data_IF_617120264585
#
_entry.id   IF_617120264585
#
_cell.length_a   1.000
_cell.length_b   1.000
_cell.length_c   1.000
_cell.angle_alpha   90.00
_cell.angle_beta   90.00
_cell.angle_gamma   90.00
#
_symmetry.space_group_name_H-M   'P 1'
#
loop_
_entity.id
_entity.type
_entity.pdbx_description
1 polymer ?
#
# COMPACT_ATOMS: atom_id res chain seq x y z
N UNK A 1 -7.31 16.55 -1.39
CA UNK A 1 -5.97 15.58 -1.79
C UNK A 1 -4.77 16.15 -0.57
N UNK A 2 -5.21 17.37 -0.02
CA UNK A 2 -4.58 17.27 1.34
C UNK A 2 -4.39 16.82 2.22
N UNK A 3 -5.43 16.95 2.47
CA UNK A 3 -6.38 16.22 4.20
C UNK A 3 -6.00 14.74 3.76
N UNK A 4 -6.11 14.11 2.82
CA UNK A 4 -5.88 12.79 2.26
C UNK A 4 -4.31 12.43 2.56
N UNK A 5 -3.57 12.98 1.83
CA UNK A 5 -2.34 12.79 2.28
C UNK A 5 -1.91 13.28 3.31
N UNK A 6 -2.43 13.91 4.46
CA UNK A 6 -2.06 13.92 6.00
C UNK A 6 -2.71 12.63 6.65
N UNK A 7 -3.92 12.08 6.12
CA UNK A 7 -4.16 11.07 7.02
C UNK A 7 -3.57 9.68 6.13
N UNK A 8 -3.14 9.69 4.95
CA UNK A 8 -2.64 8.68 4.33
C UNK A 8 -0.83 8.52 4.90
N UNK A 9 -0.04 9.41 5.50
CA UNK A 9 1.09 9.60 5.91
C UNK A 9 1.09 8.94 7.05
N UNK A 10 0.27 9.90 7.97
CA UNK A 10 -0.12 8.98 9.35
C UNK A 10 -0.43 7.52 9.53
N UNK A 11 -1.51 6.97 8.80
CA UNK A 11 -1.70 5.68 8.49
C UNK A 11 -0.82 4.67 7.96
N UNK A 12 0.24 5.37 7.99
CA UNK A 12 1.73 4.50 6.61
C UNK A 12 0.90 3.23 5.73
N UNK A 13 -0.07 3.13 5.29
CA UNK A 13 -0.79 2.32 4.71
C UNK A 13 -0.31 3.19 3.69
N UNK A 14 0.01 2.50 2.19
CA UNK A 14 -0.29 3.39 1.03
C UNK A 14 -1.97 3.61 0.51
N UNK A 15 -2.95 4.61 1.47
CA UNK A 15 -4.23 4.00 1.46
C UNK A 15 -4.86 4.97 0.24
N UNK A 16 -4.02 4.65 -1.03
CA UNK A 16 -4.61 4.97 -2.44
C UNK A 16 -5.79 4.17 -2.82
N UNK A 17 -5.99 3.05 -1.90
CA UNK A 17 -7.49 2.60 -2.14
C UNK A 17 -8.73 4.16 -2.06
N UNK A 18 -8.43 4.20 -0.97
CA UNK A 18 -9.36 6.01 -0.72
C UNK A 18 -8.94 6.87 -1.68
N UNK A 19 -8.04 6.93 -2.37
CA UNK A 19 -7.63 7.62 -3.42
C UNK A 19 -8.47 7.47 -4.87
N UNK A 20 -8.31 6.03 -5.08
CA UNK A 20 -9.16 5.36 -6.08
C UNK A 20 -10.61 5.67 -5.75
N UNK A 21 -11.48 5.41 -4.80
CA UNK A 21 -12.47 5.82 -3.97
C UNK A 21 -12.97 7.46 -4.58
N UNK A 22 -12.29 8.36 -3.93
CA UNK A 22 -12.35 9.51 -4.29
C UNK A 22 -12.72 9.78 -5.75
N UNK A 23 -11.62 9.32 -6.66
CA UNK A 23 -11.38 9.84 -8.27
C UNK A 23 -12.48 9.57 -8.78
N UNK A 24 -12.90 8.21 -8.42
CA UNK A 24 -13.90 7.52 -9.03
C UNK A 24 -15.30 7.92 -8.78
N UNK A 25 -15.48 8.16 -7.34
CA UNK A 25 -17.25 8.47 -6.95
C UNK A 25 -17.28 10.10 -6.62
N UNK A 26 -16.14 10.83 -6.66
CA UNK A 26 -16.27 12.27 -6.91
C UNK A 26 -15.93 12.68 -7.55
N UNK A 27 -14.54 12.84 -8.33
CA UNK A 27 -14.34 13.11 -9.53
C UNK A 27 -14.97 12.84 -11.12
N UNK A 28 -15.38 11.40 -10.68
CA UNK A 28 -16.36 10.44 -11.75
C UNK A 28 -15.23 10.33 -12.85
N UNK A 29 -13.94 9.83 -12.75
CA UNK A 29 -13.26 9.53 -13.39
C UNK A 29 -13.30 8.04 -13.63
N UNK A 30 -12.78 7.61 -15.73
CA UNK A 30 -12.58 6.06 -15.30
C UNK A 30 -11.86 5.29 -14.70
N UNK A 31 -12.35 3.96 -14.03
CA UNK A 31 -11.53 3.48 -12.85
C UNK A 31 -10.37 3.22 -13.35
N UNK A 32 -10.01 2.57 -14.52
CA UNK A 32 -8.29 2.23 -15.37
C UNK A 32 -7.30 3.60 -15.15
N UNK A 33 -8.36 4.89 -15.15
CA UNK A 33 -7.25 5.90 -15.44
C UNK A 33 -7.42 6.16 -14.40
N UNK A 34 -8.02 6.05 -13.01
CA UNK A 34 -7.96 6.26 -11.56
C UNK A 34 -7.26 5.18 -10.68
N UNK A 35 -6.94 4.37 -11.10
CA UNK A 35 -6.25 3.18 -10.59
C UNK A 35 -4.23 3.78 -11.03
N UNK A 36 -4.51 3.86 -12.43
CA UNK A 36 -2.84 4.15 -13.28
C UNK A 36 -2.54 5.29 -12.70
N UNK A 37 -3.06 6.50 -12.63
CA UNK A 37 -2.76 7.53 -12.03
C UNK A 37 -2.43 7.38 -10.20
N UNK A 38 -3.14 6.50 -9.80
CA UNK A 38 -3.01 6.26 -7.85
C UNK A 38 -1.70 5.60 -8.03
N UNK A 39 -1.58 4.41 -8.57
CA UNK A 39 -0.24 3.55 -8.53
C UNK A 39 1.04 4.91 -9.07
N UNK A 40 0.87 5.41 -10.26
CA UNK A 40 2.00 6.20 -10.57
C UNK A 40 2.17 7.42 -9.24
N UNK A 41 1.08 8.20 -8.95
CA UNK A 41 1.44 8.61 -7.49
C UNK A 41 1.87 7.77 -6.32
N UNK A 42 1.98 6.86 -5.91
CA UNK A 42 2.32 6.16 -5.12
C UNK A 42 3.90 5.73 -4.95
N UNK A 43 4.65 5.99 -6.63
CA UNK A 43 6.35 6.02 -6.45
C UNK A 43 6.42 7.32 -6.08
N UNK A 44 6.10 8.33 -6.05
CA UNK A 44 6.36 9.60 -5.50
C UNK A 44 6.31 9.88 -3.95
N UNK A 45 4.98 9.24 -3.66
CA UNK A 45 4.64 9.17 -2.07
C UNK A 45 5.39 8.34 -0.67
N UNK A 46 5.70 6.69 -1.30
CA UNK A 46 6.52 5.80 -1.07
C UNK A 46 7.99 6.04 -1.25
N UNK A 47 8.43 6.89 -2.07
CA UNK A 47 10.07 7.46 -2.03
C UNK A 47 10.23 8.24 -0.84
N UNK A 48 9.07 9.22 -0.88
CA UNK A 48 9.11 10.38 0.27
C UNK A 48 9.03 9.42 1.85
N UNK A 49 8.16 8.74 1.98
CA UNK A 49 7.55 7.97 2.97
C UNK A 49 8.37 7.16 3.39
N UNK A 50 9.46 5.93 2.52
CA UNK A 50 10.37 5.22 2.76
C UNK A 50 11.88 5.90 2.90
N UNK A 51 11.99 6.72 2.71
CA UNK A 51 13.46 8.06 3.11
C UNK A 51 13.30 8.56 4.44
N UNK A 52 11.72 8.77 4.74
CA UNK A 52 10.97 9.44 6.12
C UNK A 52 11.40 7.78 6.98
N UNK A 53 11.08 7.05 6.85
CA UNK A 53 10.92 5.84 7.59
C UNK A 53 12.50 5.47 8.43
N UNK A 54 13.18 5.25 7.11
CA UNK A 54 14.60 4.87 6.88
C UNK A 54 15.77 5.59 7.40
N UNK A 55 15.45 6.85 7.72
CA UNK A 55 16.55 7.67 8.71
C UNK A 55 16.08 7.42 9.84
N UNK A 56 14.54 6.98 10.08
CA UNK A 56 14.02 7.16 11.50
C UNK A 56 14.39 5.31 12.13
N UNK A 57 15.22 4.71 11.26
CA UNK A 57 15.37 3.07 11.56
C UNK A 57 14.51 2.17 11.45
N UNK A 58 13.33 2.47 11.06
CA UNK A 58 12.07 1.88 10.85
C UNK A 58 11.71 1.33 9.82
N UNK A 59 12.64 1.01 8.70
CA UNK A 59 12.60 0.61 7.41
C UNK A 59 14.02 -0.42 7.29
N UNK A 60 13.27 -2.04 7.00
CA UNK A 60 14.27 -2.82 6.25
C UNK A 60 14.87 -2.83 5.01
N UNK A 61 15.55 -2.30 4.29
CA UNK A 61 15.88 -1.67 3.26
C UNK A 61 16.00 -3.08 2.16
N UNK A 62 17.01 -4.15 2.81
CA UNK A 62 16.92 -5.12 2.17
C UNK A 62 16.19 -5.89 2.08
N UNK A 63 15.16 -6.59 2.74
CA UNK A 63 13.67 -7.27 2.92
C UNK A 63 12.79 -6.71 1.77
N UNK A 64 12.59 -5.60 2.33
CA UNK A 64 11.61 -4.40 1.23
C UNK A 64 12.45 -4.57 -0.20
N UNK A 65 13.12 -4.30 -0.25
CA UNK A 65 13.50 -4.20 -1.99
C UNK A 65 13.63 -5.50 -2.44
N UNK A 66 13.97 -6.99 -1.83
CA UNK A 66 13.62 -8.16 -2.18
C UNK A 66 12.39 -8.39 -2.53
N UNK A 67 11.52 -8.40 -1.53
CA UNK A 67 10.14 -8.74 -1.74
C UNK A 67 9.74 -8.13 -3.01
N UNK A 68 9.84 -6.18 -2.87
CA UNK A 68 9.49 -5.70 -3.72
C UNK A 68 9.88 -5.36 -5.27
N UNK A 69 11.35 -6.56 -5.42
CA UNK A 69 12.03 -7.05 -7.11
C UNK A 69 10.75 -7.84 -7.32
N UNK A 70 10.55 -8.76 -6.61
CA UNK A 70 9.33 -9.96 -6.70
C UNK A 70 8.11 -9.47 -7.59
N UNK A 71 7.77 -8.62 -6.16
CA UNK A 71 6.18 -8.07 -6.75
C UNK A 71 6.59 -6.91 -7.53
N UNK A 72 7.27 -6.45 -8.06
CA UNK A 72 7.31 -5.50 -9.57
C UNK A 72 6.91 -6.50 -10.83
N UNK A 73 7.44 -7.46 -10.90
CA UNK A 73 7.45 -8.45 -11.30
C UNK A 73 5.66 -9.30 -11.77
N UNK A 74 5.05 -8.90 -10.59
CA UNK A 74 3.37 -9.20 -10.74
C UNK A 74 2.86 -8.26 -10.48
N UNK A 75 3.46 -7.34 -10.28
CA UNK A 75 2.75 -6.33 -10.60
C UNK A 75 2.39 -5.73 -12.01
N UNK A 76 4.12 -5.71 -12.84
CA UNK A 76 3.77 -5.45 -14.41
C UNK A 76 2.89 -6.47 -14.93
N UNK A 77 2.79 -8.17 -14.48
CA UNK A 77 1.62 -8.53 -15.23
C UNK A 77 0.18 -8.87 -14.70
N UNK A 78 0.21 -8.05 -13.69
CA UNK A 78 -0.84 -8.18 -13.20
C UNK A 78 -1.72 -7.30 -13.66
N UNK A 79 -0.83 -5.59 -14.43
CA UNK A 79 -1.65 -4.84 -15.23
C UNK A 79 -2.25 -5.16 -16.47
N UNK A 80 -1.30 -5.81 -16.93
CA UNK A 80 -2.66 -7.11 -18.29
C UNK A 80 -3.43 -7.72 -18.37
N UNK A 81 -4.19 -8.31 -16.68
CA UNK A 81 -4.92 -8.64 -16.28
C UNK A 81 -6.21 -7.98 -15.89
N UNK A 82 -5.42 -6.49 -15.20
CA UNK A 82 -6.57 -5.35 -15.04
C UNK A 82 -7.52 -4.78 -16.17
N UNK A 83 -6.31 -4.83 -17.41
CA UNK A 83 -6.64 -4.17 -18.93
C UNK A 83 -8.47 -5.22 -19.20
N UNK A 84 -8.20 -6.29 -18.97
CA UNK A 84 -8.83 -7.42 -19.68
C UNK A 84 -10.51 -7.11 -18.86
N UNK A 85 -10.25 -6.85 -17.56
CA UNK A 85 -11.74 -6.66 -17.05
C UNK A 85 -12.29 -5.69 -16.90
N UNK A 86 -13.64 -5.87 -17.20
CA UNK A 86 -14.57 -4.72 -17.53
C UNK A 86 -14.57 -3.43 -15.94
N UNK A 87 -14.22 -2.34 -16.05
CA UNK A 87 -14.91 -1.86 -15.14
C UNK A 87 -15.97 -1.62 -13.92
N UNK A 88 -16.87 -1.93 -14.10
CA UNK A 88 -17.87 -2.75 -13.91
C UNK A 88 -17.34 -3.81 -12.58
N UNK A 89 -16.73 -4.54 -13.07
CA UNK A 89 -16.13 -5.97 -11.70
C UNK A 89 -14.84 -5.54 -11.84
N UNK A 90 -14.16 -4.23 -11.97
CA UNK A 90 -13.08 -4.02 -11.21
C UNK A 90 -13.18 -3.01 -10.06
N UNK A 91 -14.57 -1.96 -10.39
CA UNK A 91 -14.94 -1.65 -8.67
C UNK A 91 -15.43 -2.34 -7.70
N UNK A 92 -15.99 -3.31 -8.44
CA UNK A 92 -16.93 -4.46 -7.21
C UNK A 92 -15.41 -5.62 -6.88
N UNK A 93 -14.40 -5.95 -7.30
CA UNK A 93 -13.37 -6.54 -7.17
C UNK A 93 -12.69 -5.88 -5.96
N UNK A 94 -12.43 -4.59 -6.51
CA UNK A 94 -11.27 -3.78 -5.58
C UNK A 94 -12.19 -3.05 -4.28
N UNK A 95 -13.10 -2.75 -4.17
CA UNK A 95 -14.10 -2.75 -3.35
C UNK A 95 -14.37 -4.06 -2.26
N UNK A 96 -14.59 -5.37 -2.84
CA UNK A 96 -14.01 -6.47 -2.55
C UNK A 96 -13.04 -6.86 -1.43
N UNK A 97 -12.53 -6.22 -2.08
CA UNK A 97 -10.34 -6.44 -1.81
C UNK A 97 -10.41 -5.43 0.05
N UNK A 98 -10.47 -4.23 -0.89
CA UNK A 98 -10.43 -3.44 0.73
C UNK A 98 -11.16 -3.85 1.66
N UNK A 99 -12.35 -3.77 1.59
CA UNK A 99 -13.53 -4.61 2.80
C UNK A 99 -12.73 -5.79 3.24
N UNK A 100 -12.57 -6.59 2.50
CA UNK A 100 -11.51 -7.80 3.32
C UNK A 100 -10.55 -7.91 3.91
N UNK A 101 -9.66 -7.02 3.13
CA UNK A 101 -8.41 -6.55 3.94
C UNK A 101 -8.46 -5.55 5.07
N UNK A 102 -9.35 -4.76 5.62
CA UNK A 102 -10.34 -3.99 6.49
C UNK A 102 -10.52 -4.95 7.54
N UNK A 103 -11.33 -6.05 6.89
CA UNK A 103 -12.12 -7.16 7.69
C UNK A 103 -10.61 -7.93 8.37
N UNK A 104 -9.90 -8.90 7.39
CA UNK A 104 -9.09 -9.19 8.08
C UNK A 104 -8.06 -8.82 8.88
N UNK A 105 -7.87 -7.22 8.96
CA UNK A 105 -6.91 -6.31 9.74
C UNK A 105 -8.25 -6.63 10.91
N UNK A 106 -9.24 -6.21 11.20
CA UNK A 106 -10.11 -5.89 11.80
C UNK A 106 -10.32 -7.03 13.21
N UNK A 107 -10.81 -8.28 12.30
CA UNK A 107 -10.86 -9.78 12.90
C UNK A 107 -9.15 -10.06 13.57
N UNK A 108 -8.54 -10.30 13.12
CA UNK A 108 -6.75 -10.05 13.68
C UNK A 108 -6.27 -9.13 14.82
N UNK A 109 -6.58 -7.97 14.44
CA UNK A 109 -6.99 -7.30 15.44
C UNK A 109 -7.38 -7.38 16.89
N UNK A 110 -8.76 -8.00 16.78
CA UNK A 110 -9.16 -8.58 17.70
C UNK A 110 -9.04 -9.49 18.89
N UNK A 111 -7.84 -10.39 18.23
CA UNK A 111 -7.72 -11.92 19.13
C UNK A 111 -6.00 -11.33 19.06
N UNK A 112 -5.51 -10.58 18.60
CA UNK A 112 -3.92 -10.92 18.84
C UNK A 112 -2.94 -9.78 18.94
N UNK A 113 -3.46 -8.60 18.85
CA UNK A 113 -3.02 -7.65 19.53
C UNK A 113 -2.66 -7.32 21.20
N UNK A 114 -2.79 -8.39 21.86
CA UNK A 114 -2.74 -7.61 23.19
C UNK A 114 -1.67 -6.60 23.00
N UNK A 115 -1.50 -5.10 23.68
CA UNK A 115 -0.71 -4.39 23.87
C UNK A 115 0.79 -4.17 24.44
N UNK A 116 0.65 -5.80 24.58
CA UNK A 116 2.10 -6.10 25.32
C UNK A 116 3.24 -6.74 24.67
N UNK A 117 3.37 -6.81 23.61
CA UNK A 117 4.23 -7.65 23.13
C UNK A 117 5.05 -6.93 22.07
N UNK A 118 5.37 -5.76 23.56
CA UNK A 118 6.81 -4.58 23.25
C UNK A 118 7.97 -5.41 23.49
N UNK A 119 8.58 -6.33 24.40
CA UNK A 119 9.56 -7.39 23.52
C UNK A 119 10.00 -7.29 23.11
N UNK A 120 11.00 -7.16 22.12
CA UNK A 120 12.07 -7.80 21.69
C UNK A 120 12.29 -8.74 20.54
N UNK A 121 11.75 -8.78 19.68
CA UNK A 121 12.82 -9.23 18.42
C UNK A 121 13.22 -8.42 18.05
N UNK A 122 14.78 -7.92 17.94
CA UNK A 122 15.33 -7.75 17.03
C UNK A 122 15.16 -8.57 16.00
N UNK A 123 14.33 -8.07 14.68
CA UNK A 123 14.37 -8.80 13.55
C UNK A 123 15.28 -8.93 13.10
N UNK A 124 16.28 -10.61 12.83
CA UNK A 124 17.47 -10.81 12.36
C UNK A 124 16.94 -10.59 11.17
N UNK A 125 18.06 -9.82 10.33
CA UNK A 125 17.54 -9.79 8.82
C UNK A 125 17.65 -11.32 8.52
N UNK A 126 16.38 -12.18 8.35
CA UNK A 126 16.68 -13.58 7.62
C UNK A 126 16.67 -13.55 6.13
N UNK A 127 18.27 -12.71 6.32
CA UNK A 127 18.11 -12.70 4.69
C UNK A 127 19.08 -13.76 3.66
N UNK A 128 19.31 -15.26 4.79
CA UNK A 128 20.05 -15.90 4.50
C UNK A 128 19.32 -17.41 4.69
N UNK A 129 18.16 -17.06 4.84
CA UNK A 129 17.67 -18.91 4.74
C UNK A 129 16.87 -19.29 3.54
N UNK A 130 16.58 -20.11 3.28
CA UNK A 130 16.12 -20.75 2.23
C UNK A 130 14.32 -20.77 2.26
N UNK A 131 14.06 -20.58 3.42
CA UNK A 131 12.33 -20.36 3.43
C UNK A 131 12.25 -18.99 3.73
N UNK A 132 13.33 -18.15 3.65
CA UNK A 132 12.82 -16.37 3.47
C UNK A 132 12.81 -16.15 1.90
N UNK A 133 13.47 -16.90 0.97
CA UNK A 133 13.74 -16.42 -0.38
C UNK A 133 11.90 -17.23 -0.88
N UNK A 134 11.50 -18.57 -0.79
CA UNK A 134 10.62 -18.63 -1.00
C UNK A 134 9.55 -17.53 -0.58
N UNK A 135 9.31 -17.35 1.44
CA UNK A 135 8.56 -16.17 1.90
C UNK A 135 8.22 -15.27 0.35
N UNK A 136 9.57 -14.56 0.59
CA UNK A 136 9.79 -13.25 -0.17
C UNK A 136 9.04 -13.02 -1.69
N UNK A 137 9.58 -14.30 -2.34
CA UNK A 137 8.66 -14.67 -3.43
C UNK A 137 7.25 -15.12 -3.89
N UNK A 138 6.85 -15.25 -2.84
CA UNK A 138 5.30 -15.75 -3.00
C UNK A 138 4.43 -14.67 -2.46
N UNK A 139 5.28 -13.85 -1.30
CA UNK A 139 4.38 -13.06 -1.25
C UNK A 139 4.44 -11.58 -1.88
N UNK A 140 5.58 -11.10 -2.69
CA UNK A 140 6.14 -10.09 -3.07
C UNK A 140 5.24 -10.08 -4.63
N UNK A 141 5.21 -12.01 -5.71
CA UNK A 141 3.98 -11.79 -6.20
C UNK A 141 2.68 -11.85 -6.39
N UNK A 142 2.35 -12.72 -5.02
CA UNK A 142 0.87 -12.59 -5.51
C UNK A 142 0.71 -11.01 -4.43
N UNK A 143 1.06 -10.36 -3.75
CA UNK A 143 0.81 -8.96 -3.42
C UNK A 143 1.23 -7.87 -4.14
N UNK A 144 2.24 -8.12 -4.83
CA UNK A 144 2.53 -7.50 -6.78
C UNK A 144 1.16 -7.49 -7.38
N UNK A 145 0.81 -8.41 -7.92
CA UNK A 145 0.10 -8.92 -8.51
C UNK A 145 -1.23 -8.57 -8.54
N UNK A 146 -1.81 -8.56 -7.34
CA UNK A 146 -3.27 -7.85 -7.05
C UNK A 146 -2.62 -6.41 -7.02
N UNK A 147 -1.34 -6.14 -6.21
CA UNK A 147 -1.01 -4.41 -6.79
C UNK A 147 -1.55 -4.26 -8.40
N UNK A 148 -1.04 -4.71 -8.97
CA UNK A 148 -0.85 -4.52 -10.31
C UNK A 148 -2.85 -5.00 -10.75
N UNK A 149 -3.03 -5.77 -10.51
CA UNK A 149 -4.77 -6.15 -11.05
C UNK A 149 -5.54 -4.65 -10.30
N UNK A 150 -5.59 -4.39 -8.96
CA UNK A 150 -6.34 -3.41 -8.65
C UNK A 150 -5.59 -2.16 -7.68
N UNK A 151 -4.67 -1.87 -8.90
CA UNK A 151 -4.03 -1.13 -8.46
C UNK A 151 -3.45 -0.68 -7.03
N UNK A 152 -3.80 -1.22 -5.81
CA UNK A 152 -3.20 -0.47 -4.45
C UNK A 152 -4.03 -1.28 -3.48
N UNK A 153 -4.97 -2.09 -3.19
CA UNK A 153 -6.11 -2.96 -2.77
C UNK A 153 -4.90 -3.88 -1.72
N UNK A 154 -3.58 -4.12 -2.00
CA UNK A 154 -2.40 -5.04 -1.63
C UNK A 154 -1.67 -4.83 -0.81
N UNK A 155 -1.93 -2.64 -0.29
CA UNK A 155 -0.96 -2.49 0.51
C UNK A 155 -0.91 -3.18 2.02
N UNK A 156 -2.34 -3.49 2.49
CA UNK A 156 -2.48 -3.83 3.37
C UNK A 156 -2.62 -5.64 3.86
N UNK A 157 -2.05 -6.01 2.25
CA UNK A 157 -2.35 -7.33 2.51
C UNK A 157 0.01 -7.56 2.53
N UNK A 158 0.56 -6.16 2.17
CA UNK A 158 1.84 -6.68 2.17
C UNK A 158 2.05 -6.16 3.77
N UNK A 159 1.20 -5.38 4.63
CA UNK A 159 1.86 -5.36 5.60
C UNK A 159 1.48 -6.56 6.42
N UNK A 160 0.21 -7.25 6.63
CA UNK A 160 -0.12 -8.46 7.08
C UNK A 160 0.88 -9.28 6.73
N UNK A 161 1.50 -9.60 5.32
CA UNK A 161 2.50 -10.69 5.33
C UNK A 161 4.05 -9.98 5.94
N UNK A 162 4.47 -9.07 5.94
CA UNK A 162 5.38 -8.45 7.38
C UNK A 162 5.23 -9.17 8.55
N UNK A 163 3.72 -8.48 9.06
CA UNK A 163 3.84 -8.59 10.36
C UNK A 163 3.50 -10.34 10.94
N UNK A 164 3.41 -10.80 9.55
CA UNK A 164 2.61 -12.61 10.00
C UNK A 164 3.32 -13.30 9.85
N UNK A 165 4.20 -13.09 8.68
CA UNK A 165 4.75 -14.27 8.06
C UNK A 165 6.96 -13.62 8.36
N UNK A 166 7.06 -12.67 8.49
CA UNK A 166 8.56 -11.63 8.52
C UNK A 166 8.60 -11.70 10.18
N UNK A 167 7.43 -11.39 10.72
CA UNK A 167 7.36 -10.62 12.63
C UNK A 167 7.95 -9.83 12.54
N UNK A 168 7.35 -9.16 11.90
CA UNK A 168 8.28 -7.64 11.84
C UNK A 168 7.42 -6.31 13.28
N UNK A 169 7.79 -5.90 13.80
CA UNK A 169 6.75 -5.13 14.91
C UNK A 169 6.47 -3.99 13.65
N UNK A 170 4.89 -3.91 14.74
CA UNK A 170 4.24 -2.76 13.73
C UNK A 170 4.82 -1.52 12.43
N UNK A 171 5.29 -1.08 13.62
CA UNK A 171 6.38 0.50 13.03
C UNK A 171 7.03 -0.15 12.25
N UNK A 172 8.15 -1.03 11.90
CA UNK A 172 8.87 -1.33 11.33
C UNK A 172 8.28 -2.11 9.98
N UNK A 173 6.84 -3.10 9.97
CA UNK A 173 6.31 -3.31 9.07
C UNK A 173 5.98 -2.22 8.24
N UNK A 174 5.25 -1.23 9.10
CA UNK A 174 4.87 0.40 7.96
C UNK A 174 6.01 0.98 7.10
N UNK A 175 7.33 1.17 8.10
CA UNK A 175 8.06 1.70 7.09
C UNK A 175 9.27 0.77 6.15
N UNK A 176 8.73 -0.76 6.48
CA UNK A 176 8.99 -1.42 5.14
C UNK A 176 8.32 -2.13 4.12
N UNK A 177 6.85 -1.63 4.40
CA UNK A 177 6.11 -1.53 3.08
C UNK A 177 6.16 -0.82 1.78
N UNK A 178 6.68 0.39 2.76
CA UNK A 178 6.66 1.33 1.67
C UNK A 178 8.11 1.49 0.54
N UNK A 179 9.26 0.44 1.27
CA UNK A 179 10.39 0.03 0.74
C UNK A 179 9.55 -1.12 -0.58
N UNK A 180 8.94 -1.61 0.38
CA UNK A 180 8.21 -2.96 -0.79
C UNK A 180 7.25 -2.51 -2.17
N UNK A 181 6.51 -1.41 -1.75
CA UNK A 181 5.70 -0.56 -2.08
C UNK A 181 6.47 0.02 -3.47
N UNK A 182 7.51 0.78 -3.64
CA UNK A 182 8.38 1.30 -4.11
C UNK A 182 8.71 1.01 -5.98
N UNK A 183 9.25 -0.55 -5.55
CA UNK A 183 9.24 -1.14 -7.20
C UNK A 183 8.17 -1.39 -7.88
N UNK A 184 7.08 -1.96 -6.79
CA UNK A 184 5.59 -2.23 -7.20
C UNK A 184 5.45 -1.34 -7.78
N UNK A 185 5.16 -0.17 -7.06
CA UNK A 185 4.18 0.90 -8.00
C UNK A 185 5.66 1.55 -9.36
N UNK A 186 6.97 1.30 -9.32
CA UNK A 186 7.43 1.60 -10.45
C UNK A 186 7.34 1.11 -11.49
N UNK A 187 6.49 -0.50 -11.32
CA UNK A 187 6.64 -1.22 -12.60
C UNK A 187 5.19 -1.33 -12.78
N UNK A 188 4.01 -1.32 -11.45
CA UNK A 188 2.58 -1.08 -12.17
C UNK A 188 2.42 -0.27 -12.61
N UNK A 189 3.45 1.50 -12.01
CA UNK A 189 2.95 2.38 -13.14
C UNK A 189 3.33 2.57 -14.72
N UNK A 190 4.18 1.48 -14.97
CA UNK A 190 4.93 1.40 -16.77
C UNK A 190 3.86 0.37 -16.85
N UNK A 191 3.13 0.04 -16.09
CA UNK A 191 2.01 -0.91 -17.06
C UNK A 191 1.13 0.06 -17.20
N UNK A 192 0.48 0.84 -16.44
CA UNK A 192 -0.51 1.87 -16.85
C UNK A 192 -0.30 3.06 -17.95
N UNK A 193 0.93 2.81 -18.17
CA UNK A 193 1.48 4.19 -18.95
C UNK A 193 1.36 3.66 -19.97
N UNK A 194 1.67 2.48 -20.26
CA UNK A 194 1.89 1.76 -21.78
C UNK A 194 0.42 1.22 -22.12
N UNK A 195 -0.64 1.22 -21.23
CA UNK A 195 -2.01 1.15 -21.69
C UNK A 195 -2.77 2.15 -21.93
N UNK A 196 -2.31 3.43 -21.71
CA UNK A 196 -2.65 4.85 -21.78
C UNK A 196 -3.95 5.16 -21.05
N UNK A 197 -3.97 4.89 -19.70
CA UNK A 197 -4.60 5.02 -18.51
C UNK A 197 -3.90 5.87 -17.63
N UNK A 198 -2.70 6.75 -18.22
CA UNK A 198 -2.06 7.43 -17.44
C UNK A 198 -2.31 9.54 -17.27
N UNK A 199 -3.20 9.66 -16.80
CA UNK A 199 -3.47 11.05 -16.69
C UNK A 199 -2.38 11.93 -16.24
N UNK A 200 -1.46 12.97 -16.73
CA UNK A 200 -0.56 13.37 -16.64
C UNK A 200 -0.78 14.88 -15.79
N UNK A 201 -1.93 15.34 -16.08
CA UNK A 201 -2.79 16.92 -15.31
C UNK A 201 -3.08 16.07 -13.99
N UNK A 202 -3.71 14.84 -14.34
CA UNK A 202 -4.40 14.00 -13.08
C UNK A 202 -3.36 13.87 -11.78
N UNK A 203 -2.15 13.10 -11.97
CA UNK A 203 -1.31 12.63 -11.91
C UNK A 203 -0.27 13.65 -10.95
N UNK A 204 -0.07 14.85 -11.50
CA UNK A 204 0.67 16.44 -11.05
C UNK A 204 -0.10 16.43 -9.61
N UNK A 205 -1.70 16.93 -9.98
CA UNK A 205 -2.65 16.95 -8.70
C UNK A 205 -2.09 16.59 -7.81
N UNK A 206 -2.12 15.05 -8.14
CA UNK A 206 -2.73 13.99 -6.69
C UNK A 206 -1.24 13.70 -6.15
N UNK A 207 -0.04 13.89 -6.86
CA UNK A 207 1.33 13.63 -6.31
C UNK A 207 1.64 15.07 -5.75
N UNK A 208 1.20 16.23 -6.06
CA UNK A 208 1.12 17.62 -5.35
C UNK A 208 0.57 17.76 -3.89
N UNK A 209 -0.63 17.27 -3.83
CA UNK A 209 -1.44 16.98 -3.00
C UNK A 209 -1.21 16.01 -2.12
N UNK A 210 -0.84 14.54 -2.37
CA UNK A 210 -0.29 13.68 -1.73
C UNK A 210 0.87 13.72 -1.03
N UNK A 211 2.09 14.55 -2.01
CA UNK A 211 2.52 14.20 -1.37
C UNK A 211 3.44 15.31 -0.01
N UNK A 212 2.76 16.13 -0.22
CA UNK A 212 3.05 17.61 1.11
C UNK A 212 1.83 16.56 2.23
N UNK A 213 0.89 16.21 2.04
CA UNK A 213 0.07 15.61 3.10
C UNK A 213 1.07 14.25 3.49
N UNK A 214 1.34 13.56 2.89
CA UNK A 214 2.45 12.27 3.41
C UNK A 214 3.36 12.48 4.26
N UNK A 215 4.75 13.71 3.73
CA UNK A 215 5.66 14.15 4.76
C UNK A 215 5.12 15.19 5.46
N UNK A 216 3.87 15.54 5.77
CA UNK A 216 3.07 16.54 7.50
C UNK A 216 2.94 15.24 7.87
N UNK A 217 1.82 14.12 7.59
CA UNK A 217 1.51 12.89 7.73
C UNK A 217 2.51 11.99 8.84
N UNK A 218 3.36 11.79 7.90
CA UNK A 218 4.94 10.95 8.84
C UNK A 218 5.40 11.56 9.66
N UNK A 219 5.78 12.90 9.45
CA UNK A 219 6.00 13.78 11.04
C UNK A 219 5.39 13.70 12.13
N UNK A 220 3.84 13.36 12.32
CA UNK A 220 3.16 13.26 13.06
C UNK A 220 2.80 11.27 13.50
N UNK A 221 2.55 10.75 12.72
CA UNK A 221 3.11 8.98 12.81
C UNK A 221 4.24 8.69 13.77
N UNK A 222 5.04 9.96 14.31
CA UNK A 222 6.07 9.61 15.58
C UNK A 222 5.66 9.77 17.20
N UNK A 223 4.26 11.15 16.90
CA UNK A 223 3.86 11.24 18.01
C UNK A 223 2.40 10.43 18.35
N UNK A 224 2.28 9.85 17.09
CA UNK A 224 1.12 8.98 17.70
C UNK A 224 1.06 7.64 18.28
N UNK A 225 0.21 7.92 19.07
CA UNK A 225 -0.67 6.55 19.93
C UNK A 225 -0.64 5.34 18.90
N UNK A 226 -0.38 3.89 19.55
CA UNK A 226 -0.28 3.18 18.38
C UNK A 226 -1.76 2.56 18.18
N UNK A 227 -2.53 2.67 19.12
CA UNK A 227 -4.22 2.79 18.40
C UNK A 227 -4.68 3.55 17.63
N UNK A 228 -3.88 4.66 17.39
CA UNK A 228 -3.95 5.63 16.39
C UNK A 228 -3.72 5.22 14.77
N UNK A 229 -2.71 4.72 15.03
CA UNK A 229 -1.84 3.84 14.01
C UNK A 229 -3.04 2.60 13.24
N UNK A 230 -3.38 2.23 14.15
CA UNK A 230 -4.32 0.66 14.27
C UNK A 230 -5.48 0.94 13.39
N UNK A 231 -6.05 1.98 13.99
CA UNK A 231 -7.45 2.40 13.03
C UNK A 231 -7.18 3.55 12.15
N UNK A 232 -6.55 3.90 11.79
CA UNK A 232 -5.86 3.97 10.80
C UNK A 232 -6.25 3.61 9.44
N UNK A 233 -5.09 2.24 9.88
CA UNK A 233 -4.73 1.20 8.52
C UNK A 233 -6.58 0.14 8.30
N UNK A 234 -7.54 0.24 9.57
CA UNK A 234 -8.50 -0.41 9.12
C UNK A 234 -9.52 0.51 8.02
N UNK A 235 -10.04 1.67 8.79
CA UNK A 235 -10.74 2.59 8.66
C UNK A 235 -10.50 2.63 7.15
N UNK A 236 -9.31 3.38 7.08
CA UNK A 236 -9.15 4.16 5.67
C UNK A 236 -9.64 2.87 4.34
N UNK A 237 -8.70 1.56 4.22
CA UNK A 237 -9.55 0.33 3.47
C UNK A 237 -10.88 0.43 3.50
N UNK A 238 -11.44 0.47 4.62
CA UNK A 238 -13.21 0.44 4.81
C UNK A 238 -13.89 1.85 4.01
N UNK A 239 -13.64 2.70 4.46
CA UNK A 239 -13.92 4.29 3.85
C UNK A 239 -13.62 3.74 1.98
N UNK A 240 -12.42 3.62 2.26
CA UNK A 240 -11.91 3.65 0.49
C UNK A 240 -13.32 2.61 -0.24
N UNK A 241 -13.64 1.35 0.16
CA UNK A 241 -14.32 0.17 -0.20
C UNK A 241 -15.87 0.91 -0.41
N UNK A 242 -16.08 1.64 0.72
CA UNK A 242 -17.27 2.23 0.99
C UNK A 242 -17.72 3.36 -0.28
N UNK A 243 -16.99 4.17 -0.38
CA UNK A 243 -16.80 5.44 -1.15
C UNK A 243 -17.08 4.53 -3.31
N UNK A 244 -15.87 3.68 -3.52
CA UNK A 244 -16.39 2.78 -4.41
C UNK A 244 -17.43 2.42 -4.61
N UNK A 245 -18.15 1.84 -3.67
CA UNK A 245 -19.84 1.48 -3.82
C UNK A 245 -21.08 2.21 -3.96
N UNK A 246 -20.55 3.56 -3.46
CA UNK A 246 -21.71 4.89 -4.30
C UNK A 246 -21.32 5.36 -5.60
#
# INVERSE_FOLDING_TARGET
MLLMGIILGFAGTGGSGFIIGILVAVFHIPVHTALGTSIAAMVFTTLSGSVSHFKEGNARLRSGLIIGAFGAGGAYAGTFVARMIAAEQLVWLTSGMLFLSGLLIWFRTSKLFPANREAATEGKDVTGDSSFWIKACLTGLITGSLSGIFGIGSTPFIQLALLIWFGFPLRQAVGTTMVVILPIALFGSIGFFQAGYLDFVLLAQVVAGTMIGSYIGAKFTKRAPQLLLRSAMIVTPMVGALLMLV
#
